data_IF_988635937886
#
_entry.id   IF_988635937886
#
_cell.length_a   1.000
_cell.length_b   1.000
_cell.length_c   1.000
_cell.angle_alpha   90.00
_cell.angle_beta   90.00
_cell.angle_gamma   90.00
#
_symmetry.space_group_name_H-M   'P 1'
#
loop_
_entity.id
_entity.type
_entity.pdbx_description
1 polymer ?
#
# COMPACT_ATOMS: atom_id res chain seq x y z
N UNK A 1 1.69 -7.41 -19.12
CA UNK A 1 0.22 -7.28 -18.58
C UNK A 1 0.52 -7.94 -17.27
N UNK A 2 1.79 -8.91 -17.04
CA UNK A 2 2.02 -9.56 -15.85
C UNK A 2 2.46 -8.47 -14.43
N UNK A 3 2.98 -7.34 -14.19
CA UNK A 3 3.39 -6.78 -14.06
C UNK A 3 2.72 -5.54 -12.66
N UNK A 4 1.28 -5.56 -12.70
CA UNK A 4 0.35 -5.12 -12.25
C UNK A 4 -0.32 -5.83 -11.23
N UNK A 5 -0.16 -7.28 -11.18
CA UNK A 5 -1.24 -7.88 -9.77
C UNK A 5 0.03 -8.02 -8.66
N UNK A 6 1.48 -8.43 -9.66
CA UNK A 6 2.35 -8.08 -7.91
C UNK A 6 2.54 -6.97 -7.50
N UNK A 7 2.49 -5.61 -7.91
CA UNK A 7 2.44 -4.08 -7.27
C UNK A 7 1.54 -4.42 -6.33
N UNK A 8 -0.18 -4.72 -7.03
CA UNK A 8 -1.19 -4.54 -6.35
C UNK A 8 -1.23 -5.60 -4.59
N UNK A 9 -0.59 -6.88 -5.24
CA UNK A 9 -0.14 -7.42 -4.01
C UNK A 9 0.55 -7.33 -3.02
N UNK A 10 1.60 -6.65 -3.14
CA UNK A 10 2.95 -5.78 -2.51
C UNK A 10 2.08 -4.84 -1.61
N UNK A 11 1.11 -4.22 -2.31
CA UNK A 11 0.77 -2.61 -1.66
C UNK A 11 -0.27 -3.13 -0.96
N UNK A 12 -1.06 -4.17 -1.17
CA UNK A 12 -2.28 -4.87 0.06
C UNK A 12 -1.39 -5.56 1.44
N UNK A 13 -0.34 -6.35 0.84
CA UNK A 13 0.31 -6.68 1.74
C UNK A 13 0.93 -5.95 3.00
N UNK A 14 1.89 -5.16 2.23
CA UNK A 14 2.08 -4.07 3.37
C UNK A 14 1.39 -2.99 4.06
N UNK A 15 0.38 -2.75 3.23
CA UNK A 15 -0.68 -2.12 4.09
C UNK A 15 -1.13 -2.86 5.39
N UNK A 16 -1.61 -4.41 4.92
CA UNK A 16 -1.48 -5.30 5.89
C UNK A 16 -1.24 -5.29 7.01
N UNK A 17 0.56 -5.51 7.09
CA UNK A 17 1.33 -5.81 7.76
C UNK A 17 1.61 -4.09 8.57
N UNK A 18 1.68 -3.21 8.18
CA UNK A 18 1.50 -1.45 8.95
C UNK A 18 0.16 -1.87 9.85
N UNK A 19 -1.47 -2.17 9.36
CA UNK A 19 -2.59 -2.26 10.43
C UNK A 19 -2.92 -3.09 11.30
N UNK A 20 -1.95 -4.19 11.37
CA UNK A 20 -1.83 -4.92 12.02
C UNK A 20 -0.96 -4.88 12.95
N UNK A 21 0.29 -4.10 12.80
CA UNK A 21 1.18 -3.78 13.80
C UNK A 21 0.24 -2.54 14.51
N UNK A 22 -0.46 -1.61 14.00
CA UNK A 22 -0.70 -1.12 14.32
C UNK A 22 -2.02 -1.32 15.58
N UNK A 23 -2.96 -2.46 15.30
CA UNK A 23 -3.89 -3.04 16.18
C UNK A 23 -3.14 -3.54 16.77
N UNK A 24 -1.81 -4.58 16.73
CA UNK A 24 -1.08 -5.11 18.01
C UNK A 24 -0.80 -3.89 19.02
N UNK A 25 -0.59 -2.91 18.49
CA UNK A 25 0.09 -1.45 19.76
C UNK A 25 -1.62 -1.11 20.31
N UNK A 26 -2.64 -1.65 20.02
CA UNK A 26 -3.64 -1.36 20.81
C UNK A 26 -4.58 -0.44 19.91
N UNK A 27 -4.43 0.14 18.92
CA UNK A 27 -4.56 1.53 18.02
C UNK A 27 -6.13 0.91 17.35
N UNK A 28 -6.20 1.85 16.96
CA UNK A 28 -7.61 1.69 16.07
C UNK A 28 -7.15 1.87 14.96
N UNK A 29 -8.29 1.19 14.07
CA UNK A 29 -8.23 0.73 12.38
C UNK A 29 -7.37 2.12 11.52
N UNK A 30 -6.91 2.28 10.74
CA UNK A 30 -6.37 2.87 9.93
C UNK A 30 -6.67 3.17 8.60
N UNK A 31 -7.74 4.32 8.96
CA UNK A 31 -8.37 5.09 7.79
C UNK A 31 -7.40 4.92 6.44
N UNK A 32 -8.36 4.26 4.76
CA UNK A 32 -7.74 4.36 3.77
C UNK A 32 -7.19 5.76 3.68
N UNK A 33 -7.37 6.92 3.91
CA UNK A 33 -6.80 8.38 3.78
C UNK A 33 -5.84 8.64 4.36
N UNK A 34 -5.52 7.66 5.36
CA UNK A 34 -3.62 7.83 5.80
C UNK A 34 -2.85 6.34 5.33
N UNK A 35 -3.62 5.05 4.55
CA UNK A 35 -3.39 4.22 3.90
C UNK A 35 -2.72 5.11 2.33
N UNK A 36 -3.62 5.84 1.75
CA UNK A 36 -3.29 6.32 0.67
C UNK A 36 -1.88 7.49 0.74
N UNK A 37 -1.91 7.98 1.96
CA UNK A 37 -0.47 8.83 1.94
C UNK A 37 0.99 7.63 2.04
N UNK A 38 0.77 6.82 2.43
CA UNK A 38 1.80 5.44 2.50
C UNK A 38 2.47 5.34 0.88
N UNK A 39 1.15 5.44 0.42
CA UNK A 39 1.41 4.90 -0.99
C UNK A 39 2.30 5.90 -1.69
N UNK A 40 2.34 7.07 -1.73
CA UNK A 40 3.23 8.19 -2.19
C UNK A 40 4.37 8.24 -1.54
N UNK A 41 4.14 7.62 -0.49
CA UNK A 41 5.67 7.72 0.08
C UNK A 41 7.01 6.48 -0.14
N UNK A 42 6.13 5.05 -0.83
CA UNK A 42 6.63 4.09 -1.10
C UNK A 42 6.83 4.27 -2.49
N UNK A 43 6.11 4.97 -3.05
CA UNK A 43 6.50 5.17 -4.74
C UNK A 43 7.99 6.13 -4.31
N UNK A 44 8.36 7.05 -3.32
CA UNK A 44 9.30 7.29 -3.73
C UNK A 44 10.26 7.01 -3.00
N UNK A 45 10.06 5.74 -1.92
CA UNK A 45 11.29 5.50 -1.48
C UNK A 45 12.18 4.27 -2.19
N UNK A 46 13.50 4.20 -2.55
CA UNK A 46 14.55 3.81 -3.83
C UNK A 46 14.01 2.40 -3.63
N UNK A 47 13.68 1.00 -2.71
CA UNK A 47 13.58 0.28 -3.23
C UNK A 47 12.29 -0.23 -3.08
N UNK A 48 11.16 0.67 -3.30
CA UNK A 48 10.03 0.63 -3.81
C UNK A 48 9.84 1.48 -4.79
N UNK A 49 10.52 2.28 -5.75
CA UNK A 49 10.34 3.23 -6.85
C UNK A 49 9.84 2.65 -7.89
N UNK A 50 10.06 1.14 -7.97
CA UNK A 50 9.12 0.61 -9.33
C UNK A 50 7.86 0.55 -9.05
N UNK A 51 7.40 0.47 -8.00
CA UNK A 51 5.49 1.74 -8.09
C UNK A 51 5.05 2.31 -8.87
N UNK A 52 5.81 3.09 -9.13
CA UNK A 52 5.85 4.38 -10.38
C UNK A 52 5.28 4.18 -11.37
N UNK A 53 5.96 2.34 -11.84
CA UNK A 53 5.65 1.66 -13.09
C UNK A 53 4.12 1.29 -13.31
N UNK A 54 3.65 1.15 -11.96
CA UNK A 54 2.06 0.60 -11.73
C UNK A 54 1.36 1.94 -12.33
N UNK A 55 -0.12 1.45 -12.55
CA UNK A 55 -0.87 2.64 -12.52
C UNK A 55 -1.68 2.81 -11.39
N UNK A 56 -1.77 3.92 -10.83
CA UNK A 56 -2.11 4.37 -9.49
C UNK A 56 -3.92 4.02 -8.85
N UNK A 57 -4.78 3.47 -9.56
CA UNK A 57 -6.02 3.43 -9.72
C UNK A 57 -6.14 2.03 -9.13
N UNK A 58 -5.32 1.17 -9.78
CA UNK A 58 -5.52 -0.07 -9.14
C UNK A 58 -4.52 -0.27 -7.93
N UNK A 59 -3.32 0.59 -7.62
CA UNK A 59 -2.80 0.50 -6.20
C UNK A 59 -3.51 1.07 -5.11
N UNK A 60 -4.31 1.82 -5.65
CA UNK A 60 -5.47 2.44 -4.32
C UNK A 60 -6.46 1.41 -4.05
N UNK A 61 -7.34 0.87 -5.13
CA UNK A 61 -7.93 0.14 -4.94
C UNK A 61 -7.84 -0.94 -4.27
N UNK A 62 -6.63 -1.68 -4.23
CA UNK A 62 -6.03 -2.64 -3.68
C UNK A 62 -5.52 -2.14 -1.76
N UNK A 63 -5.95 -0.92 -1.37
CA UNK A 63 -5.71 -0.36 -0.12
C UNK A 63 -7.32 -0.23 0.00
N UNK A 64 -8.24 -0.34 -0.69
CA UNK A 64 -9.99 -0.14 -0.20
C UNK A 64 -10.62 -1.36 -0.13
N UNK A 65 -9.76 -2.48 -0.29
CA UNK A 65 -10.68 -3.61 -0.23
C UNK A 65 -9.94 -4.42 0.96
#
# INVERSE_FOLDING_TARGET
MRRFAGACRFVFNRALALQNENHEAGNKYIPYGKMASWLVEWKNATETQWLKDAPSQPLQQSLKE
#
